data_IF_106556806395
#
_entry.id   IF_106556806395
#
_cell.length_a   1.000
_cell.length_b   1.000
_cell.length_c   1.000
_cell.angle_alpha   90.00
_cell.angle_beta   90.00
_cell.angle_gamma   90.00
#
_symmetry.space_group_name_H-M   'P 1'
#
loop_
_entity.id
_entity.type
_entity.pdbx_description
1 polymer ?
#
# COMPACT_ATOMS: atom_id res chain seq x y z
N UNK A 1 3.39 -7.87 -9.76
CA UNK A 1 2.16 -7.37 -10.01
C UNK A 1 2.18 -5.68 -8.62
N UNK A 2 2.02 -6.15 -7.65
CA UNK A 2 1.56 -4.99 -6.63
C UNK A 2 2.51 -4.27 -6.92
N UNK A 3 3.88 -4.10 -7.03
CA UNK A 3 4.98 -2.58 -6.96
C UNK A 3 4.05 -2.18 -7.99
N UNK A 4 3.76 -2.85 -9.47
CA UNK A 4 3.41 -2.08 -10.67
C UNK A 4 1.96 -1.26 -10.54
N UNK A 5 1.36 -1.80 -9.46
CA UNK A 5 -0.05 -1.50 -9.41
C UNK A 5 0.36 -0.10 -7.97
N UNK A 6 1.02 -0.47 -6.98
CA UNK A 6 1.55 0.89 -6.11
C UNK A 6 2.19 1.88 -7.32
N UNK A 7 3.11 1.74 -8.42
CA UNK A 7 3.56 2.58 -8.79
C UNK A 7 2.75 3.50 -10.01
N UNK A 8 1.61 2.99 -10.63
CA UNK A 8 0.83 3.42 -11.39
C UNK A 8 -0.62 4.17 -10.64
N UNK A 9 -0.61 3.65 -9.28
CA UNK A 9 -1.52 4.14 -8.11
C UNK A 9 -1.05 5.35 -7.42
N UNK A 10 0.22 5.53 -7.26
CA UNK A 10 0.52 6.74 -6.77
C UNK A 10 0.80 7.86 -8.03
N UNK A 11 0.85 7.73 -9.53
CA UNK A 11 0.81 8.43 -10.55
C UNK A 11 -0.76 9.08 -10.34
N UNK A 12 -1.74 8.33 -10.51
CA UNK A 12 -3.11 8.63 -10.45
C UNK A 12 -3.84 9.42 -9.49
N UNK A 13 -3.40 8.96 -7.97
CA UNK A 13 -3.70 9.66 -6.80
C UNK A 13 -2.90 11.32 -7.02
N UNK A 14 -2.09 11.51 -7.23
CA UNK A 14 -1.11 12.68 -7.36
C UNK A 14 -1.66 13.56 -8.39
N UNK A 15 -2.09 12.96 -9.27
CA UNK A 15 -3.12 13.61 -10.40
C UNK A 15 -4.77 13.69 -10.53
N UNK A 16 -5.21 13.27 -9.20
CA UNK A 16 -6.23 13.25 -8.45
C UNK A 16 -6.13 14.79 -7.23
N UNK A 17 -5.09 14.94 -7.16
CA UNK A 17 -5.07 15.65 -6.45
C UNK A 17 -4.75 15.73 -4.47
N UNK A 18 -4.50 14.53 -4.84
CA UNK A 18 -4.29 13.38 -3.15
C UNK A 18 -2.66 13.43 -2.66
N UNK A 19 -2.70 13.42 -2.05
CA UNK A 19 -0.74 13.45 -1.52
C UNK A 19 -0.20 11.91 -1.39
N UNK A 20 0.18 11.60 -2.63
CA UNK A 20 0.81 9.89 -2.51
C UNK A 20 1.69 9.78 -1.27
N UNK A 21 2.48 10.68 -0.17
CA UNK A 21 3.40 10.29 0.36
C UNK A 21 2.39 10.04 2.04
N UNK A 22 1.28 9.57 1.40
CA UNK A 22 0.50 8.59 2.56
C UNK A 22 0.13 7.77 2.36
N UNK A 23 0.46 6.80 1.53
CA UNK A 23 0.90 5.10 0.87
C UNK A 23 1.68 4.32 1.60
N UNK A 24 2.63 4.85 1.73
CA UNK A 24 3.29 3.65 3.14
C UNK A 24 2.84 3.44 4.32
N UNK A 25 2.10 4.60 5.14
CA UNK A 25 1.11 4.25 6.69
C UNK A 25 0.06 3.63 5.95
N UNK A 26 -0.46 3.61 4.82
CA UNK A 26 -1.56 2.82 4.76
C UNK A 26 -1.21 1.09 4.64
N UNK A 27 0.02 0.89 4.28
CA UNK A 27 0.47 -0.26 4.13
C UNK A 27 0.88 -0.42 5.77
N UNK A 28 1.49 0.58 6.45
CA UNK A 28 2.06 -0.16 8.04
C UNK A 28 0.90 -0.34 8.76
N UNK A 29 -0.17 0.22 8.39
CA UNK A 29 -1.54 0.06 9.48
C UNK A 29 -2.23 -1.05 8.90
N UNK A 30 -2.04 -1.54 7.55
CA UNK A 30 -2.48 -2.79 6.88
C UNK A 30 -2.15 -3.72 7.90
N UNK A 31 -0.67 -3.92 7.85
CA UNK A 31 0.09 -4.82 8.61
C UNK A 31 0.27 -4.80 10.24
N UNK A 32 -0.61 -3.96 10.77
CA UNK A 32 -0.71 -4.09 12.02
C UNK A 32 -1.76 -4.81 12.45
N UNK A 33 -2.81 -4.80 11.72
CA UNK A 33 -4.55 -5.30 12.20
C UNK A 33 -4.10 -6.71 11.77
N UNK A 34 -4.54 -7.40 13.00
CA UNK A 34 -4.52 -9.28 13.92
C UNK A 34 -6.21 -9.15 13.33
N UNK A 35 -6.47 -10.55 13.63
CA UNK A 35 -8.06 -11.17 13.94
C UNK A 35 -9.25 -10.79 12.38
N UNK A 36 -8.91 -9.94 11.92
CA UNK A 36 -9.89 -9.37 10.92
C UNK A 36 -10.04 -10.45 9.69
N UNK A 37 -10.91 -10.73 9.19
CA UNK A 37 -10.83 -11.78 8.20
C UNK A 37 -10.84 -11.25 7.20
N UNK A 38 -11.35 -9.83 7.18
CA UNK A 38 -11.51 -8.91 5.83
C UNK A 38 -9.79 -8.16 5.46
N UNK A 39 -8.92 -8.28 6.59
CA UNK A 39 -8.42 -7.85 5.77
C UNK A 39 -7.44 -8.96 5.65
N UNK A 40 -7.55 -10.21 6.27
CA UNK A 40 -6.88 -11.64 5.86
C UNK A 40 -7.07 -12.05 4.15
N UNK A 41 -8.14 -11.27 4.00
CA UNK A 41 -8.66 -12.00 2.42
C UNK A 41 -8.14 -10.83 1.36
N UNK A 42 -8.04 -9.70 1.96
CA UNK A 42 -7.15 -8.76 1.27
C UNK A 42 -5.61 -8.83 0.99
N UNK A 43 -5.12 -9.40 2.15
CA UNK A 43 -4.05 -9.75 2.35
C UNK A 43 -3.06 -11.04 1.59
N UNK A 44 -4.32 -11.92 1.10
CA UNK A 44 -3.89 -13.50 0.29
C UNK A 44 -4.16 -13.00 -0.60
N UNK A 45 -4.72 -11.82 -1.77
CA UNK A 45 -4.88 -11.60 -3.44
C UNK A 45 -3.91 -10.40 -2.87
N UNK A 46 -3.73 -9.55 -2.41
CA UNK A 46 -1.95 -8.79 -1.87
C UNK A 46 -1.29 -8.63 -1.22
N UNK A 47 -0.70 -9.30 -1.86
CA UNK A 47 0.55 -10.08 -1.13
C UNK A 47 1.55 -8.74 -0.19
N UNK A 48 2.57 -9.00 0.10
CA UNK A 48 4.04 -8.36 0.73
C UNK A 48 3.74 -6.43 0.95
N UNK A 49 2.60 -6.54 1.89
CA UNK A 49 2.30 -5.19 2.51
C UNK A 49 3.01 -4.38 2.94
N UNK A 50 3.89 -5.25 3.66
CA UNK A 50 5.41 -4.80 4.30
C UNK A 50 6.28 -4.12 3.75
N UNK A 51 6.93 -4.85 2.53
CA UNK A 51 8.21 -4.83 1.56
C UNK A 51 7.24 -3.40 0.49
N UNK A 52 5.88 -3.38 0.39
CA UNK A 52 5.32 -2.68 -0.19
C UNK A 52 5.90 -0.81 0.66
N UNK A 53 5.03 -1.17 1.94
CA UNK A 53 5.65 0.18 2.37
C UNK A 53 6.88 0.67 2.82
N UNK A 54 7.76 0.07 2.56
CA UNK A 54 9.74 0.46 2.86
C UNK A 54 9.43 0.82 1.39
N UNK A 55 9.59 -0.04 0.45
CA UNK A 55 9.27 0.94 -1.22
C UNK A 55 8.94 2.01 -1.20
N UNK A 56 7.59 2.40 -0.79
CA UNK A 56 7.27 3.75 -1.21
C UNK A 56 7.58 4.52 -0.02
N UNK A 57 8.01 4.13 1.34
CA UNK A 57 8.92 5.43 2.20
C UNK A 57 10.09 5.71 1.83
N UNK A 58 10.95 5.00 0.73
CA UNK A 58 12.21 5.33 0.40
C UNK A 58 11.94 6.36 -1.04
N UNK A 59 11.12 6.09 -1.53
CA UNK A 59 11.03 6.84 -3.23
C UNK A 59 10.42 8.41 -2.39
N UNK A 60 10.78 8.93 -1.24
CA UNK A 60 10.43 10.05 -1.04
C UNK A 60 11.52 10.90 -1.02
#
# INVERSE_FOLDING_TARGET
MEIEADYIGLLLIASAGYDPRVAPKVYEKLGKITGDSMVQNYLSTHPSGRKRAELLAQAQ
#
